data_IF_231981632153
#
_entry.id   IF_231981632153
#
_cell.length_a   1.000
_cell.length_b   1.000
_cell.length_c   1.000
_cell.angle_alpha   90.00
_cell.angle_beta   90.00
_cell.angle_gamma   90.00
#
_symmetry.space_group_name_H-M   'P 1'
#
loop_
_entity.id
_entity.type
_entity.pdbx_description
1 polymer ?
#
# COMPACT_ATOMS: atom_id res chain seq x y z
N UNK A 1 23.00 19.98 -0.72
CA UNK A 1 21.60 20.03 -0.53
C UNK A 1 20.72 18.86 -1.08
N UNK A 2 20.12 18.41 -0.22
CA UNK A 2 19.91 17.54 0.78
C UNK A 2 20.08 16.42 1.74
N UNK A 3 20.66 16.50 2.63
CA UNK A 3 20.61 15.33 3.55
C UNK A 3 19.42 14.63 3.90
N UNK A 4 18.76 13.70 3.24
CA UNK A 4 17.53 13.05 3.89
C UNK A 4 18.51 11.50 4.82
N UNK A 5 18.54 11.55 6.03
CA UNK A 5 18.71 10.76 7.20
C UNK A 5 18.04 9.83 6.93
N UNK A 6 18.33 9.18 6.02
CA UNK A 6 17.41 7.52 5.73
C UNK A 6 17.71 6.68 7.07
N UNK A 7 16.55 6.36 8.03
CA UNK A 7 16.63 5.71 9.54
C UNK A 7 16.35 3.94 8.35
N UNK A 8 17.58 3.29 8.03
CA UNK A 8 17.79 1.98 7.79
C UNK A 8 16.45 1.30 9.28
N UNK A 9 15.68 1.09 9.19
CA UNK A 9 14.85 0.26 9.73
C UNK A 9 14.26 -0.62 9.14
N UNK A 10 14.63 -1.91 8.80
CA UNK A 10 14.22 -2.98 8.13
C UNK A 10 12.66 -2.25 7.27
N UNK A 11 13.52 -2.36 6.38
CA UNK A 11 11.69 -2.09 4.89
C UNK A 11 11.33 -3.51 4.68
N UNK A 12 10.15 -3.65 5.25
CA UNK A 12 9.32 -4.70 4.95
C UNK A 12 8.74 -4.44 3.68
N UNK A 13 8.90 -5.59 2.88
CA UNK A 13 8.05 -5.14 1.08
C UNK A 13 6.63 -5.17 1.35
N UNK A 14 6.16 -4.77 0.27
CA UNK A 14 4.74 -4.59 0.37
C UNK A 14 4.13 -6.07 0.39
N UNK A 15 4.81 -6.83 -0.33
CA UNK A 15 4.37 -8.36 -0.69
C UNK A 15 4.77 -9.03 0.82
N UNK A 16 5.11 -9.17 1.47
CA UNK A 16 5.49 -9.53 2.83
C UNK A 16 4.66 -9.20 4.26
N UNK A 17 3.65 -7.65 3.75
CA UNK A 17 2.83 -7.55 4.90
C UNK A 17 1.55 -8.22 5.05
N UNK A 18 0.72 -8.65 6.04
CA UNK A 18 -0.18 -9.43 5.75
C UNK A 18 -1.46 -8.66 4.70
N UNK A 19 -2.48 -9.62 4.00
CA UNK A 19 -3.05 -9.38 3.26
C UNK A 19 -4.40 -8.75 3.59
N UNK A 20 -4.01 -7.91 5.13
CA UNK A 20 -5.56 -6.71 5.30
C UNK A 20 -5.11 -5.62 5.10
N UNK A 21 -6.22 -5.10 5.13
CA UNK A 21 -6.67 -3.46 4.80
C UNK A 21 -5.74 -2.61 6.02
N UNK A 22 -5.96 -3.00 7.04
CA UNK A 22 -5.01 -2.24 8.69
C UNK A 22 -3.43 -2.55 8.36
N UNK A 23 -2.91 -3.86 7.80
CA UNK A 23 -1.55 -3.75 7.51
C UNK A 23 -1.46 -2.74 6.40
N UNK A 24 -1.53 -2.70 4.75
CA UNK A 24 -1.42 -1.95 3.89
C UNK A 24 -1.77 -0.80 4.29
N UNK A 25 -2.50 -0.22 5.13
CA UNK A 25 -2.53 1.13 5.43
C UNK A 25 -1.34 1.64 6.33
N UNK A 26 -1.07 0.81 7.42
CA UNK A 26 0.03 0.62 8.40
C UNK A 26 1.68 1.07 7.49
N UNK A 27 1.54 -0.15 6.50
CA UNK A 27 2.77 0.08 5.80
C UNK A 27 2.97 1.35 4.55
N UNK A 28 2.26 1.84 4.22
CA UNK A 28 1.35 3.03 3.60
C UNK A 28 1.68 3.93 4.22
N UNK A 29 1.16 4.59 5.46
CA UNK A 29 1.61 5.46 6.63
C UNK A 29 3.02 5.84 6.46
N UNK A 30 4.22 4.42 6.98
CA UNK A 30 5.28 4.66 7.31
C UNK A 30 5.66 4.94 6.22
N UNK A 31 5.61 4.44 5.44
CA UNK A 31 6.20 4.86 3.88
C UNK A 31 6.30 6.08 3.24
N UNK A 32 4.95 7.21 3.86
CA UNK A 32 4.94 8.40 3.27
C UNK A 32 5.24 9.41 4.60
N UNK A 33 5.83 8.92 5.84
CA UNK A 33 7.03 9.79 6.37
C UNK A 33 5.93 9.66 7.92
N UNK A 34 5.20 8.98 8.28
CA UNK A 34 3.80 8.67 9.21
C UNK A 34 2.68 9.56 8.70
N UNK A 35 2.01 10.08 7.67
CA UNK A 35 1.58 10.75 7.19
C UNK A 35 0.40 9.49 7.03
N UNK A 36 -0.62 9.49 7.38
CA UNK A 36 -1.68 8.24 7.42
C UNK A 36 -2.52 8.51 5.96
N UNK A 37 -2.46 7.47 5.63
CA UNK A 37 -2.64 7.22 4.41
C UNK A 37 -4.06 6.21 4.69
N UNK A 38 -5.34 6.22 3.66
CA UNK A 38 -6.63 5.62 3.84
C UNK A 38 -7.21 4.94 2.87
N UNK A 39 -7.98 4.36 2.88
CA UNK A 39 -8.94 3.63 1.74
C UNK A 39 -9.93 4.86 1.43
N UNK A 40 -9.92 5.46 -0.11
CA UNK A 40 -10.73 6.28 -0.62
C UNK A 40 -12.24 5.30 -1.08
N UNK A 41 -11.61 4.67 -1.41
CA UNK A 41 -13.08 3.66 -1.96
C UNK A 41 -12.33 2.14 -2.89
N UNK A 42 -13.08 1.02 -3.02
CA UNK A 42 -12.99 -0.03 -3.93
C UNK A 42 -13.85 -0.39 -4.93
N UNK A 43 -13.18 -1.00 -6.17
CA UNK A 43 -14.00 -1.31 -7.10
C UNK A 43 -13.60 -2.62 -7.43
N UNK A 44 -14.35 -3.24 -8.10
CA UNK A 44 -14.37 -4.34 -8.83
C UNK A 44 -13.64 -4.40 -10.12
N UNK A 45 -12.47 -4.87 -10.62
CA UNK A 45 -12.42 -4.68 -11.53
C UNK A 45 -12.30 -5.94 -12.74
N UNK A 46 -13.36 -6.05 -13.71
CA UNK A 46 -14.12 -6.97 -14.28
C UNK A 46 -12.37 -7.78 -15.19
N UNK A 47 -11.59 -6.71 -15.77
CA UNK A 47 -10.43 -7.26 -16.81
C UNK A 47 -9.61 -8.30 -15.68
N UNK A 48 -9.32 -8.05 -14.49
CA UNK A 48 -8.50 -8.17 -13.67
C UNK A 48 -8.95 -9.71 -12.19
N UNK A 49 -10.40 -9.64 -12.90
CA UNK A 49 -11.65 -10.51 -11.46
C UNK A 49 -10.78 -10.06 -10.29
N UNK A 50 -10.64 -8.91 -10.14
CA UNK A 50 -10.00 -8.85 -8.73
C UNK A 50 -10.69 -6.90 -7.96
N UNK A 51 -10.47 -7.29 -6.30
CA UNK A 51 -10.96 -6.10 -5.71
C UNK A 51 -10.04 -5.14 -6.01
N UNK A 52 -10.03 -3.80 -6.55
CA UNK A 52 -8.99 -2.65 -6.27
C UNK A 52 -9.42 -1.77 -5.34
N UNK A 53 -8.34 -1.40 -4.10
CA UNK A 53 -8.50 -0.36 -3.37
C UNK A 53 -7.89 0.79 -4.14
N UNK A 54 -8.63 1.85 -3.89
CA UNK A 54 -8.08 3.28 -4.07
C UNK A 54 -7.55 4.31 -2.61
N UNK A 55 -6.11 4.14 -2.36
CA UNK A 55 -6.12 4.85 -1.11
C UNK A 55 -5.81 6.35 -1.63
N UNK A 56 -5.20 6.68 -0.54
CA UNK A 56 -5.92 8.58 0.04
C UNK A 56 -4.27 9.10 -0.89
N UNK A 57 -3.33 8.18 -1.27
CA UNK A 57 -1.72 8.84 -1.88
C UNK A 57 -2.13 8.92 -2.95
N UNK A 58 -2.91 8.31 -3.77
CA UNK A 58 -3.58 8.54 -5.08
C UNK A 58 -3.38 6.81 -6.15
N UNK A 59 -2.61 5.82 -5.29
CA UNK A 59 -2.18 4.44 -5.88
C UNK A 59 -3.54 4.14 -6.06
N UNK A 60 -3.57 2.58 -6.00
CA UNK A 60 -4.42 1.62 -6.38
C UNK A 60 -3.72 0.52 -5.98
N UNK A 61 -4.23 -0.43 -5.25
CA UNK A 61 -3.47 -1.74 -4.46
C UNK A 61 -4.53 -3.20 -4.85
N UNK A 62 -4.48 -4.41 -4.73
CA UNK A 62 -5.08 -5.21 -4.81
C UNK A 62 -4.65 -6.70 -4.11
N UNK A 63 -5.24 -7.51 -3.87
CA UNK A 63 -4.86 -9.11 -3.23
C UNK A 63 -4.32 -9.33 -4.72
N UNK A 64 -2.97 -10.01 -4.68
CA UNK A 64 -2.82 -11.38 -5.69
C UNK A 64 -2.20 -12.63 -4.67
N UNK A 65 -2.34 -13.80 -4.79
CA UNK A 65 -1.96 -14.80 -4.40
C UNK A 65 -1.69 -14.58 -2.78
N UNK A 66 -2.45 -13.85 -2.57
CA UNK A 66 -2.69 -14.04 -0.76
C UNK A 66 -1.52 -12.36 -0.30
N UNK A 67 -1.17 -11.58 -1.43
CA UNK A 67 -0.13 -11.01 -1.15
C UNK A 67 -0.60 -9.42 -1.80
N UNK A 68 -0.17 -8.55 -0.99
CA UNK A 68 -0.36 -7.26 -1.77
C UNK A 68 0.22 -6.77 -3.23
N UNK A 69 0.06 -6.15 -3.97
CA UNK A 69 0.13 -5.17 -5.33
C UNK A 69 -0.07 -4.24 -5.45
N UNK A 70 0.88 -3.16 -6.26
CA UNK A 70 0.12 -1.89 -6.29
C UNK A 70 -0.41 -2.17 -7.70
N UNK A 71 -0.93 -1.61 -8.18
CA UNK A 71 -1.87 -1.22 -9.29
C UNK A 71 -1.85 -0.15 -10.20
N UNK A 72 -1.27 0.38 -10.94
CA UNK A 72 -1.12 1.36 -11.96
C UNK A 72 -1.96 1.82 -12.94
#
# INVERSE_FOLDING_TARGET
>A
MSSAFVKEGDYMWLHEIAPTMDALVNYLTKENGDLRIIEKGNFFDEALQKTVHKMSDGFCYAIRDNKWISID
#
